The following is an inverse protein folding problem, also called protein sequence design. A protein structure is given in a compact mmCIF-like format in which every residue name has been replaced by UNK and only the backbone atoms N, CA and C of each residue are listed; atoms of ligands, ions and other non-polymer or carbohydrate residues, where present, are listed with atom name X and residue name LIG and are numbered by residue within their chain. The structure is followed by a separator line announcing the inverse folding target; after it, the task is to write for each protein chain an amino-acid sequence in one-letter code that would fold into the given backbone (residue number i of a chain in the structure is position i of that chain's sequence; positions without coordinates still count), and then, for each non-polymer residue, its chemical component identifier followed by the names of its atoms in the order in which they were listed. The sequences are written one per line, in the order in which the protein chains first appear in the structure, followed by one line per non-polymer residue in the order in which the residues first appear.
data_IF_646067849538
#
_entry.id   IF_646067849538
#
_cell.length_a   1.000
_cell.length_b   1.000
_cell.length_c   1.000
_cell.angle_alpha   90.00
_cell.angle_beta   90.00
_cell.angle_gamma   90.00
#
_symmetry.space_group_name_H-M   'P 1'
#
loop_
_entity.id
_entity.type
_entity.pdbx_description
1 polymer ?
#
# COMPACT_ATOMS: atom_id res chain seq x y z
N UNK A 1 6.73 -8.76 15.11
CA UNK A 1 5.46 -8.72 15.65
C UNK A 1 6.20 -7.29 16.31
N UNK A 2 6.85 -7.11 17.52
CA UNK A 2 7.26 -6.20 18.16
C UNK A 2 7.35 -4.37 17.15
N UNK A 3 8.57 -4.59 16.38
CA UNK A 3 8.64 -3.79 15.60
C UNK A 3 7.78 -3.11 14.63
N UNK A 4 6.69 -4.23 14.23
CA UNK A 4 5.45 -3.69 13.47
C UNK A 4 4.53 -2.70 14.74
N UNK A 5 4.64 -3.27 15.79
CA UNK A 5 3.84 -2.60 16.77
C UNK A 5 4.06 -1.02 17.26
N UNK A 6 5.83 -0.67 17.06
CA UNK A 6 6.38 0.22 17.76
C UNK A 6 6.37 1.27 16.63
N UNK A 7 6.36 0.23 15.06
CA UNK A 7 6.26 1.54 14.07
C UNK A 7 4.27 2.50 14.18
N UNK A 8 3.50 1.14 14.22
CA UNK A 8 2.17 1.49 14.79
C UNK A 8 2.19 2.48 15.34
N UNK A 9 3.15 2.41 16.96
CA UNK A 9 3.12 3.76 17.59
C UNK A 9 3.45 4.48 17.37
N UNK A 10 4.72 4.88 16.45
CA UNK A 10 5.20 6.01 16.13
C UNK A 10 4.30 6.79 14.85
N UNK A 11 3.68 5.98 14.10
CA UNK A 11 2.91 6.32 13.11
C UNK A 11 1.38 7.05 13.87
N UNK A 12 0.68 6.53 14.82
CA UNK A 12 -0.48 7.15 15.47
C UNK A 12 0.24 8.01 16.06
N UNK A 13 1.22 8.65 17.07
CA UNK A 13 1.72 9.87 17.47
C UNK A 13 2.24 10.58 16.20
N UNK A 14 2.52 10.37 15.41
CA UNK A 14 2.68 11.39 14.41
C UNK A 14 1.68 11.98 13.63
N UNK A 15 0.62 11.57 13.87
CA UNK A 15 -0.69 11.53 13.14
C UNK A 15 -0.67 11.10 11.27
N UNK A 16 0.23 10.59 11.61
CA UNK A 16 0.59 10.18 9.69
C UNK A 16 2.19 10.11 9.21
N UNK A 17 2.29 9.73 7.94
CA UNK A 17 3.38 9.91 7.21
C UNK A 17 3.84 10.15 6.01
N UNK A 18 4.31 10.44 5.28
CA UNK A 18 5.25 10.47 4.13
C UNK A 18 5.83 9.66 3.62
N UNK A 19 5.90 8.83 2.64
CA UNK A 19 7.18 7.76 1.98
C UNK A 19 6.59 7.55 0.43
N UNK A 20 7.33 6.89 -0.24
CA UNK A 20 7.70 6.84 -1.77
C UNK A 20 7.47 5.42 -1.65
N UNK A 21 6.45 4.86 -3.02
CA UNK A 21 6.09 3.38 -3.35
C UNK A 21 7.11 3.33 -4.93
N UNK A 22 7.31 2.53 -5.57
CA UNK A 22 7.81 1.80 -6.81
C UNK A 22 6.98 0.52 -6.72
N UNK A 23 5.72 0.56 -7.54
CA UNK A 23 4.62 -1.11 -7.39
C UNK A 23 5.39 -0.83 -8.97
N UNK A 24 5.13 -2.75 -8.71
CA UNK A 24 5.49 -3.75 -9.58
C UNK A 24 3.92 -4.25 -9.49
N UNK A 25 3.39 -4.16 -10.96
CA UNK A 25 2.19 -4.84 -10.94
C UNK A 25 1.85 -6.07 -12.09
N UNK A 26 1.83 -7.35 -11.49
CA UNK A 26 1.99 -8.34 -12.13
C UNK A 26 0.59 -9.14 -12.52
N UNK A 27 0.07 -8.51 -13.35
CA UNK A 27 -0.80 -9.40 -14.06
C UNK A 27 -0.37 -10.33 -15.29
N UNK A 28 -1.62 -11.52 -16.16
CA UNK A 28 -1.11 -12.74 -16.53
C UNK A 28 -0.50 -12.55 -17.89
N UNK A 29 -0.91 -11.12 -18.58
CA UNK A 29 -0.39 -10.88 -20.36
C UNK A 29 0.45 -9.46 -19.80
N UNK A 30 0.70 -8.54 -18.81
CA UNK A 30 1.73 -8.00 -18.66
C UNK A 30 2.25 -7.13 -17.40
N UNK A 31 3.33 -6.94 -17.25
CA UNK A 31 3.93 -6.06 -16.06
C UNK A 31 4.41 -5.16 -16.27
N UNK A 32 4.16 -3.94 -14.99
CA UNK A 32 4.22 -3.01 -15.15
C UNK A 32 5.02 -2.04 -14.00
N UNK A 33 5.39 -1.17 -14.09
CA UNK A 33 5.63 -0.46 -12.88
C UNK A 33 5.45 0.72 -12.66
N UNK A 34 5.58 1.59 -11.78
CA UNK A 34 4.78 2.81 -11.56
C UNK A 34 5.63 3.46 -10.11
N UNK A 35 5.91 4.59 -9.84
CA UNK A 35 6.42 5.23 -9.02
C UNK A 35 5.30 6.91 -8.57
N UNK A 36 5.45 6.26 -7.09
CA UNK A 36 4.43 7.58 -6.40
C UNK A 36 5.25 8.06 -4.77
N UNK A 37 4.86 9.32 -4.89
CA UNK A 37 4.90 10.15 -3.49
C UNK A 37 3.92 10.22 -2.81
N UNK A 38 3.60 9.35 -1.50
CA UNK A 38 2.53 9.53 -0.87
C UNK A 38 2.73 10.28 0.22
N UNK A 39 2.21 11.14 1.04
CA UNK A 39 1.39 11.75 2.60
C UNK A 39 0.31 10.96 2.47
N UNK A 40 0.04 9.92 3.90
CA UNK A 40 -0.65 9.61 4.84
C UNK A 40 -1.15 10.40 6.05
N UNK A 41 -2.52 10.92 6.40
CA UNK A 41 -2.96 11.04 7.61
C UNK A 41 -4.12 10.52 7.98
N UNK A 42 -3.07 9.96 9.43
CA UNK A 42 -3.84 8.57 10.35
C UNK A 42 -5.70 9.02 10.44
N UNK A 43 -6.08 8.45 9.92
CA UNK A 43 -7.50 8.60 9.98
C UNK A 43 -8.18 8.94 9.11
N UNK A 44 -7.69 9.87 8.23
CA UNK A 44 -8.26 10.57 6.93
C UNK A 44 -7.90 9.66 5.73
N UNK A 45 -6.80 10.05 4.87
CA UNK A 45 -6.65 9.03 3.62
C UNK A 45 -5.02 9.49 3.36
N UNK A 46 -4.80 8.88 2.08
CA UNK A 46 -3.50 9.44 1.37
C UNK A 46 -3.82 10.12 0.18
N UNK A 47 -2.91 11.19 0.13
CA UNK A 47 -2.72 12.28 -1.09
C UNK A 47 -1.49 11.56 -1.65
N UNK A 48 -1.36 11.19 -3.12
CA UNK A 48 -0.73 10.78 -4.30
C UNK A 48 0.17 11.50 -5.08
N UNK A 49 0.88 10.83 -5.99
CA UNK A 49 1.72 11.94 -7.33
C UNK A 49 2.40 11.00 -7.74
N UNK A 50 1.88 10.76 -8.64
CA UNK A 50 3.07 9.54 -9.59
C UNK A 50 4.27 10.12 -10.10
N UNK A 51 5.05 10.05 -10.02
CA UNK A 51 6.37 10.52 -10.40
C UNK A 51 6.91 9.62 -11.54
N UNK A 52 6.13 8.58 -11.82
CA UNK A 52 6.74 7.69 -12.55
C UNK A 52 5.79 6.56 -13.36
N UNK A 53 5.77 6.31 -14.53
CA UNK A 53 6.78 6.96 -15.46
C UNK A 53 6.78 8.46 -15.89
N UNK A 54 7.41 8.74 -16.87
CA UNK A 54 7.24 10.20 -17.05
C UNK A 54 5.98 10.67 -17.56
N UNK A 55 5.60 9.46 -18.94
CA UNK A 55 3.86 10.04 -19.06
C UNK A 55 2.99 9.96 -18.40
N UNK A 56 2.30 9.80 -16.58
CA UNK A 56 2.03 9.61 -15.56
C UNK A 56 2.36 10.34 -14.98
N UNK A 57 3.62 11.17 -14.76
CA UNK A 57 4.18 12.03 -13.99
C UNK A 57 3.45 13.37 -13.43
N UNK A 58 3.29 14.03 -12.15
CA UNK A 58 2.56 15.14 -11.82
C UNK A 58 0.66 14.54 -11.96
N UNK A 59 0.02 13.08 -12.14
CA UNK A 59 -0.97 13.12 -12.17
C UNK A 59 -1.38 12.61 -10.40
N UNK A 60 -2.30 13.31 -9.59
CA UNK A 60 -2.69 13.15 -8.24
C UNK A 60 -3.55 12.67 -8.31
N UNK A 61 -3.64 12.08 -7.10
CA UNK A 61 -5.06 11.32 -6.15
C UNK A 61 -5.18 11.44 -4.71
N UNK A 62 -6.59 11.51 -4.15
CA UNK A 62 -6.95 11.74 -3.05
C UNK A 62 -7.50 10.29 -2.80
N UNK A 63 -7.30 9.42 -1.55
CA UNK A 63 -7.95 8.22 -1.58
C UNK A 63 -8.39 7.98 -0.06
N UNK A 64 -9.19 7.70 0.13
CA UNK A 64 -9.77 7.90 2.06
C UNK A 64 -11.18 7.07 1.79
N UNK A 65 -11.63 6.64 3.12
CA UNK A 65 -12.72 5.70 3.34
C UNK A 65 -14.61 6.39 2.51
N UNK A 66 -14.16 7.52 1.88
CA UNK A 66 -15.26 8.50 0.94
C UNK A 66 -14.62 7.75 -0.41
N UNK A 67 -13.46 7.01 -0.73
CA UNK A 67 -13.31 6.88 -2.36
C UNK A 67 -12.02 7.62 -2.68
N UNK A 68 -11.85 7.30 -3.86
CA UNK A 68 -10.98 7.72 -4.50
C UNK A 68 -11.00 8.93 -5.44
N UNK A 69 -10.22 10.39 -5.10
CA UNK A 69 -10.73 11.64 -6.28
C UNK A 69 -9.22 11.66 -7.31
N UNK A 70 -9.09 11.41 -8.40
CA UNK A 70 -8.39 11.76 -9.26
C UNK A 70 -8.16 13.43 -9.24
N UNK A 71 -7.00 14.11 -8.87
CA UNK A 71 -6.63 14.98 -8.94
C UNK A 71 -5.75 15.72 -10.30
N UNK A 72 -6.37 15.73 -11.20
CA UNK A 72 -5.79 16.17 -12.72
C UNK A 72 -6.34 16.50 -13.47
N UNK A 73 -5.60 17.41 -14.30
CA UNK A 73 -6.21 18.49 -15.40
C UNK A 73 -7.16 17.41 -16.63
N UNK A 74 -7.75 16.76 -16.20
CA UNK A 74 -8.59 16.37 -17.39
C UNK A 74 -8.67 15.08 -18.26
N UNK A 75 -7.43 14.39 -17.95
CA UNK A 75 -7.34 13.07 -18.39
C UNK A 75 -7.84 11.88 -17.46
N UNK A 76 -8.66 10.93 -17.84
CA UNK A 76 -8.71 10.26 -16.82
C UNK A 76 -7.68 9.05 -17.34
N UNK A 77 -7.09 8.41 -16.32
CA UNK A 77 -6.10 7.87 -15.87
C UNK A 77 -7.05 6.45 -15.66
N UNK A 78 -7.09 5.12 -16.23
CA UNK A 78 -7.51 4.02 -15.99
C UNK A 78 -6.25 3.11 -15.59
N UNK A 79 -6.42 2.44 -14.99
CA UNK A 79 -5.70 1.20 -14.05
C UNK A 79 -6.67 0.40 -13.97
N UNK A 80 -6.12 -1.00 -14.80
CA UNK A 80 -7.17 -2.03 -14.52
C UNK A 80 -7.33 -2.38 -12.74
N UNK A 81 -8.55 -3.00 -12.64
CA UNK A 81 -8.69 -3.34 -11.24
C UNK A 81 -8.17 -5.00 -10.97
N UNK A 82 -7.27 -5.46 -10.17
CA UNK A 82 -6.46 -6.54 -9.92
C UNK A 82 -7.79 -7.33 -8.54
N UNK A 83 -7.91 -8.29 -8.43
CA UNK A 83 -8.57 -9.58 -7.43
C UNK A 83 -9.62 -9.46 -7.98
N UNK A 84 -10.27 -9.72 -9.27
CA UNK A 84 -11.67 -9.75 -9.78
C UNK A 84 -12.23 -7.91 -9.58
N UNK A 85 -12.35 -7.08 -9.61
CA UNK A 85 -12.25 -5.86 -9.65
C UNK A 85 -12.20 -4.78 -8.26
N UNK A 86 -11.93 -6.03 -7.29
CA UNK A 86 -11.60 -5.72 -5.65
C UNK A 86 -10.22 -4.86 -5.52
N UNK A 87 -9.20 -4.22 -6.26
CA UNK A 87 -8.21 -3.37 -6.08
C UNK A 87 -7.74 -2.65 -7.35
N UNK A 88 -7.90 -1.70 -7.14
CA UNK A 88 -6.81 -1.13 -8.21
C UNK A 88 -5.46 -0.47 -7.47
N UNK A 89 -4.73 -0.46 -8.15
CA UNK A 89 -3.31 -0.04 -8.05
C UNK A 89 -2.82 1.32 -7.50
N UNK A 90 -3.71 1.96 -8.03
CA UNK A 90 -4.28 3.23 -6.91
C UNK A 90 -4.11 3.46 -6.00
N UNK A 91 -5.11 2.33 -4.94
CA UNK A 91 -5.45 2.28 -3.91
C UNK A 91 -4.74 1.76 -2.80
N UNK A 92 -3.21 1.66 -3.36
CA UNK A 92 -2.52 0.50 -2.73
C UNK A 92 -1.80 1.39 -1.90
N UNK A 93 -1.12 2.87 -1.82
CA UNK A 93 -0.92 3.43 -1.26
C UNK A 93 -1.91 3.39 0.15
N UNK A 94 -3.17 3.82 -0.03
CA UNK A 94 -4.10 3.71 1.30
C UNK A 94 -4.30 2.62 1.99
N UNK A 95 -4.05 1.30 1.23
CA UNK A 95 -4.18 -0.15 1.87
C UNK A 95 -2.89 -0.41 3.10
N UNK A 96 -1.87 -0.02 2.25
CA UNK A 96 -0.18 -0.29 3.16
C UNK A 96 -0.79 1.01 4.34
N UNK A 97 -0.94 2.08 4.08
CA UNK A 97 -1.19 2.90 5.33
C UNK A 97 -2.05 2.34 6.34
N UNK A 98 -2.94 1.99 5.81
CA UNK A 98 -4.16 1.47 6.83
C UNK A 98 -4.10 0.09 7.44
N UNK A 99 -3.20 -0.90 6.68
CA UNK A 99 -2.40 -1.81 7.51
C UNK A 99 -1.73 -1.86 8.48
N UNK A 100 -0.52 -0.59 8.33
CA UNK A 100 0.16 -0.41 9.50
C UNK A 100 -0.79 0.31 10.61
N UNK A 101 -1.61 1.44 10.26
CA UNK A 101 -2.18 1.91 11.18
C UNK A 101 -3.10 1.23 12.20
N UNK A 102 -3.99 -0.05 11.56
CA UNK A 102 -5.01 -0.16 12.56
C UNK A 102 -5.45 -1.85 12.06
N UNK A 103 -4.70 -2.68 11.05
CA UNK A 103 -5.45 -3.80 11.02
C UNK A 103 -5.02 -4.82 11.42
N UNK A 104 -5.49 -5.97 11.52
CA UNK A 104 -5.26 -7.35 12.32
C UNK A 104 -4.18 -7.54 11.94
N UNK A 105 -2.75 -7.99 12.81
CA UNK A 105 -1.41 -8.80 12.08
C UNK A 105 -2.11 -10.39 12.30
N UNK A 106 -1.91 -11.32 11.56
CA UNK A 106 -2.36 -12.84 11.26
C UNK A 106 -1.25 -13.29 11.87
N UNK A 107 0.31 -12.68 10.96
CA UNK A 107 1.47 -13.28 11.18
C UNK A 107 2.56 -12.39 11.78
N UNK A 108 3.95 -12.98 11.91
CA UNK A 108 4.89 -12.11 12.30
C UNK A 108 6.06 -13.35 12.41
N UNK A 109 7.33 -12.96 11.48
CA UNK A 109 8.47 -14.15 11.37
C UNK A 109 9.81 -13.24 11.31
N UNK A 110 10.66 -13.74 11.62
CA UNK A 110 12.16 -13.23 10.87
C UNK A 110 12.63 -13.67 9.46
N UNK A 111 13.38 -12.92 8.45
CA UNK A 111 13.38 -12.81 7.46
C UNK A 111 14.28 -12.11 6.55
N UNK A 112 15.49 -13.10 7.02
CA UNK A 112 16.67 -12.53 5.73
C UNK A 112 17.00 -10.90 6.58
N UNK A 113 17.25 -10.58 7.81
CA UNK A 113 17.63 -9.61 8.21
C UNK A 113 16.17 -8.54 8.45
N UNK A 114 14.94 -8.81 8.12
CA UNK A 114 13.54 -8.26 8.15
C UNK A 114 12.53 -9.01 9.22
N UNK A 115 11.84 -8.20 9.64
CA UNK A 115 10.36 -8.48 10.55
C UNK A 115 9.61 -8.96 9.76
N UNK A 116 8.84 -9.93 8.91
CA UNK A 116 7.90 -10.14 8.32
C UNK A 116 6.58 -9.92 8.45
N UNK A 117 5.64 -9.09 8.50
CA UNK A 117 4.70 -9.13 9.15
C UNK A 117 3.35 -8.99 8.64
N UNK A 118 2.17 -9.93 8.52
CA UNK A 118 0.87 -10.31 7.48
C UNK A 118 -0.37 -9.99 8.56
N UNK A 119 -0.73 -8.73 7.22
CA UNK A 119 -1.80 -8.33 7.92
C UNK A 119 -3.27 -8.74 7.09
N UNK A 120 -4.12 -8.96 7.47
CA UNK A 120 -5.38 -9.37 6.99
C UNK A 120 -6.40 -7.92 6.80
N UNK A 121 -6.72 -7.87 5.38
CA UNK A 121 -8.10 -6.82 5.55
C UNK A 121 -8.94 -7.56 4.91
N UNK A 122 -10.21 -7.12 5.10
CA UNK A 122 -11.31 -7.17 4.68
C UNK A 122 -11.96 -9.06 5.15
N UNK A 123 -12.61 -9.33 4.65
CA UNK A 123 -13.56 -10.41 5.36
C UNK A 123 -13.87 -11.69 4.42
N UNK A 124 -13.62 -12.76 4.49
CA UNK A 124 -14.26 -14.13 3.70
C UNK A 124 -13.40 -13.69 1.98
N UNK A 125 -14.32 -13.83 1.18
CA UNK A 125 -14.05 -13.76 0.00
C UNK A 125 -13.56 -12.46 -0.26
N UNK A 126 -13.71 -11.69 -0.12
CA UNK A 126 -12.74 -9.98 -0.21
C UNK A 126 -11.46 -10.21 0.61
N UNK A 127 -11.06 -11.00 1.51
CA UNK A 127 -9.89 -10.82 1.92
C UNK A 127 -8.80 -10.59 1.46
N UNK A 128 -7.81 -9.32 1.24
CA UNK A 128 -6.37 -9.47 1.47
C UNK A 128 -5.64 -9.93 1.98
N UNK A 129 -4.30 -10.03 1.45
CA UNK A 129 -3.55 -10.49 3.01
C UNK A 129 -2.35 -9.47 2.08
N UNK A 130 -1.61 -8.61 3.39
CA UNK A 130 -0.90 -7.09 3.28
C UNK A 130 0.46 -7.61 3.80
N UNK A 131 1.48 -8.58 3.67
CA UNK A 131 3.23 -8.27 3.52
C UNK A 131 3.83 -7.81 3.49
N UNK A 132 4.42 -7.26 4.96
CA UNK A 132 5.10 -6.00 5.08
C UNK A 132 6.42 -7.03 5.57
N UNK A 133 7.69 -6.02 5.60
CA UNK A 133 8.91 -6.43 5.74
C UNK A 133 9.75 -5.40 6.38
N UNK A 134 9.45 -5.26 7.76
CA UNK A 134 10.18 -4.02 8.70
C UNK A 134 11.77 -4.00 8.68
N UNK A 135 12.59 -3.11 8.58
CA UNK A 135 13.86 -3.44 8.68
C UNK A 135 14.51 -3.48 10.29
N UNK A 136 15.20 -4.87 10.43
CA UNK A 136 15.63 -4.77 11.80
C UNK A 136 16.75 -3.75 12.43
N UNK A 137 17.41 -3.14 11.09
CA UNK A 137 18.18 -2.33 11.51
C UNK A 137 17.26 -0.81 11.56
N UNK A 138 16.52 -0.11 10.69
CA UNK A 138 15.77 1.07 10.81
C UNK A 138 14.64 0.89 11.61
N UNK A 139 13.45 -0.39 11.28
CA UNK A 139 12.44 -0.18 11.91
C UNK A 139 11.32 -0.06 10.74
N UNK A 140 11.61 0.45 9.70
CA UNK A 140 10.80 1.28 8.76
C UNK A 140 10.31 0.06 8.18
N UNK A 141 9.20 -0.22 7.32
CA UNK A 141 8.81 -1.14 6.16
C UNK A 141 9.80 -0.77 4.98
N UNK A 142 10.40 -1.35 4.38
CA UNK A 142 11.03 -1.72 3.12
C UNK A 142 10.57 -2.59 1.84
N UNK A 143 9.82 -3.19 1.95
CA UNK A 143 9.08 -4.15 1.18
C UNK A 143 7.86 -4.43 1.63
N UNK A 144 6.62 -4.68 0.67
CA UNK A 144 5.28 -4.87 0.80
C UNK A 144 5.09 -5.70 -0.37
N UNK A 145 3.98 -6.79 0.43
CA UNK A 145 3.84 -7.83 -0.94
C UNK A 145 1.78 -7.38 -0.75
N UNK A 146 1.14 -7.28 -1.72
CA UNK A 146 -0.59 -7.70 -1.61
C UNK A 146 -0.76 -9.35 -2.22
N UNK A 147 -1.56 -9.71 -1.37
CA UNK A 147 -1.99 -11.14 -2.00
C UNK A 147 -3.23 -11.55 -1.63
N UNK A 148 -3.97 -12.18 -2.84
CA UNK A 148 -5.28 -12.27 -2.96
C UNK A 148 -5.36 -13.82 -3.26
N UNK A 149 -6.23 -15.01 -2.49
CA UNK A 149 -6.68 -16.02 -2.68
C UNK A 149 -5.11 -17.02 -3.12
N UNK A 150 -3.99 -16.24 -2.00
CA UNK A 150 -2.57 -16.78 -2.20
C UNK A 150 -1.87 -16.66 -3.19
N UNK A 151 -1.96 -15.31 -4.53
CA UNK A 151 -1.45 -15.39 -5.20
C UNK A 151 -1.27 -13.45 -5.05
N UNK A 152 0.43 -14.02 -5.34
CA UNK A 152 1.06 -12.26 -5.11
C UNK A 152 0.47 -11.59 -6.11
N UNK A 153 -0.03 -10.13 -6.36
CA UNK A 153 -0.66 -9.46 -7.20
C UNK A 153 0.32 -7.75 -7.60
N UNK A 154 0.63 -7.45 -6.37
CA UNK A 154 1.57 -6.10 -6.52
C UNK A 154 2.59 -6.32 -5.26
#
# INVERSE_FOLDING_TARGET
MQRALDFRTALTAAGGCAFTLSVTVSEPEHVYTFAMDCDYEAGGGVRLELTEPQTLAGIGAEIGAGGAHIVYDGTQVGFSALAGGRLAPMELPYLLAQSWYGEYISAAGQEDGFVRVSYLMGYGADELTVDTWFSNETGQPEHCEISYEGAVLL
#
